data_IF_015463371154
#
_entry.id   IF_015463371154
#
_cell.length_a   1.000
_cell.length_b   1.000
_cell.length_c   1.000
_cell.angle_alpha   90.00
_cell.angle_beta   90.00
_cell.angle_gamma   90.00
#
_symmetry.space_group_name_H-M   'P 1'
#
loop_
_entity.id
_entity.type
_entity.pdbx_description
1 polymer ?
#
# COMPACT_ATOMS: atom_id res chain seq x y z
N UNK A 1 11.68 25.74 15.97
CA UNK A 1 13.55 26.22 16.00
C UNK A 1 13.63 27.17 15.25
N UNK A 2 14.10 28.00 15.79
CA UNK A 2 14.97 29.61 15.19
C UNK A 2 15.77 29.36 14.85
N UNK A 3 15.10 29.54 13.37
CA UNK A 3 16.31 29.64 12.02
C UNK A 3 16.59 31.32 11.75
N UNK A 4 16.35 32.28 12.48
CA UNK A 4 17.13 33.62 12.54
C UNK A 4 16.49 33.97 14.04
N UNK A 5 18.00 35.09 14.39
CA UNK A 5 18.25 35.90 15.23
C UNK A 5 18.39 37.33 14.63
N UNK A 6 17.25 37.97 14.83
CA UNK A 6 17.32 39.22 14.30
C UNK A 6 17.74 40.36 15.66
N UNK A 7 18.61 40.80 15.82
CA UNK A 7 19.63 41.90 17.16
C UNK A 7 20.62 42.07 16.66
N UNK A 8 20.72 43.41 16.23
CA UNK A 8 22.24 43.97 16.15
C UNK A 8 23.04 43.94 17.04
N UNK A 9 24.33 43.42 16.25
CA UNK A 9 25.52 42.86 17.28
C UNK A 9 25.37 41.86 17.59
N UNK A 10 24.71 40.55 17.24
CA UNK A 10 24.67 39.00 17.64
C UNK A 10 25.22 38.59 16.30
N UNK A 11 26.55 37.79 16.56
CA UNK A 11 27.14 36.65 15.30
C UNK A 11 26.37 35.52 15.52
N UNK A 12 25.88 34.96 14.49
CA UNK A 12 25.61 33.54 14.76
C UNK A 12 26.31 32.52 13.82
N UNK A 13 26.89 31.28 14.22
CA UNK A 13 27.28 30.07 13.46
C UNK A 13 26.06 29.25 13.02
N UNK A 14 26.13 28.63 11.72
CA UNK A 14 24.53 28.01 11.34
C UNK A 14 25.49 26.87 10.87
N UNK A 15 24.93 25.62 10.93
CA UNK A 15 25.04 24.61 10.38
C UNK A 15 23.61 24.08 9.39
N UNK A 16 24.19 23.73 8.24
CA UNK A 16 23.23 23.56 7.08
C UNK A 16 22.59 21.89 7.68
N UNK A 17 21.49 21.41 7.77
CA UNK A 17 21.14 19.79 8.14
C UNK A 17 20.16 19.91 6.67
N UNK A 18 19.99 18.57 6.79
CA UNK A 18 18.63 17.58 5.92
C UNK A 18 18.50 16.85 6.38
N UNK A 19 17.18 17.25 5.89
CA UNK A 19 16.12 15.89 7.25
C UNK A 19 14.60 16.00 6.38
N UNK A 20 13.78 14.77 6.29
CA UNK A 20 12.82 14.02 5.53
C UNK A 20 12.00 14.73 6.68
N UNK A 21 11.18 15.44 5.74
CA UNK A 21 9.94 16.23 6.20
C UNK A 21 8.46 15.26 5.90
N UNK A 22 7.22 15.26 6.62
CA UNK A 22 6.46 14.19 6.20
C UNK A 22 5.85 15.61 5.49
N UNK A 23 5.33 15.25 4.26
CA UNK A 23 4.49 16.33 3.59
C UNK A 23 2.62 15.73 3.54
N UNK A 24 2.88 15.08 3.25
CA UNK A 24 1.36 14.40 2.59
C UNK A 24 1.11 13.02 3.54
N UNK A 25 0.26 12.70 4.38
CA UNK A 25 -0.45 11.72 4.85
C UNK A 25 -1.76 11.22 4.52
N UNK A 26 -2.34 10.29 4.13
CA UNK A 26 -3.81 9.68 3.81
C UNK A 26 -3.69 8.48 3.91
N UNK A 27 -4.83 8.14 4.47
CA UNK A 27 -5.59 6.91 4.50
C UNK A 27 -6.70 6.49 3.44
N UNK A 28 -6.70 6.01 2.75
CA UNK A 28 -7.75 5.48 1.99
C UNK A 28 -7.97 3.96 1.29
N UNK A 29 -9.17 3.92 0.93
CA UNK A 29 -9.43 2.47 0.22
C UNK A 29 -9.72 2.45 -1.33
N UNK A 30 -9.35 1.20 -1.62
CA UNK A 30 -9.41 0.80 -3.32
C UNK A 30 -10.24 -0.62 -3.17
N UNK A 31 -11.09 -0.39 -3.79
CA UNK A 31 -11.80 -1.69 -3.80
C UNK A 31 -11.85 -2.59 -5.60
N UNK A 32 -11.94 -3.49 -5.18
CA UNK A 32 -11.87 -4.52 -6.21
C UNK A 32 -12.76 -5.06 -6.39
N UNK A 33 -13.50 -5.42 -7.38
CA UNK A 33 -15.12 -6.20 -7.58
C UNK A 33 -14.71 -7.15 -8.91
N UNK A 34 -14.62 -7.99 -9.50
CA UNK A 34 -14.96 -8.61 -10.54
C UNK A 34 -15.39 -9.86 -10.57
N UNK A 35 -16.18 -10.14 -11.58
CA UNK A 35 -16.86 -11.57 -11.87
C UNK A 35 -16.16 -12.42 -12.68
N UNK A 36 -16.32 -13.57 -12.34
CA UNK A 36 -15.17 -15.36 -13.11
C UNK A 36 -16.63 -16.35 -13.52
N UNK A 37 -17.04 -16.13 -14.66
CA UNK A 37 -18.22 -17.22 -15.18
C UNK A 37 -17.27 -18.47 -14.84
N UNK A 38 -17.37 -19.57 -14.67
CA UNK A 38 -16.90 -20.99 -14.56
C UNK A 38 -17.15 -21.62 -16.43
N UNK A 39 -16.45 -22.41 -16.33
CA UNK A 39 -16.25 -22.72 -18.02
C UNK A 39 -17.54 -24.05 -17.78
N UNK A 40 -18.17 -23.97 -19.04
CA UNK A 40 -19.02 -24.87 -19.28
C UNK A 40 -19.25 -26.33 -19.32
N UNK A 41 -18.04 -26.39 -19.00
CA UNK A 41 -16.99 -28.12 -19.18
C UNK A 41 -16.90 -28.45 -17.82
N UNK A 42 -16.97 -27.52 -16.77
CA UNK A 42 -17.34 -27.45 -15.43
C UNK A 42 -18.30 -27.66 -14.80
N UNK A 43 -18.71 -28.80 -13.64
CA UNK A 43 -20.10 -28.63 -12.98
C UNK A 43 -20.65 -27.17 -12.05
N UNK A 44 -21.85 -26.60 -12.28
CA UNK A 44 -22.21 -25.85 -11.14
C UNK A 44 -21.81 -25.85 -9.85
N UNK A 45 -21.78 -25.09 -9.02
CA UNK A 45 -21.96 -24.89 -8.02
C UNK A 45 -22.85 -25.25 -6.79
N UNK A 46 -22.94 -26.15 -6.15
CA UNK A 46 -24.02 -26.42 -4.87
C UNK A 46 -23.25 -25.36 -3.98
N UNK A 47 -22.24 -25.63 -3.18
CA UNK A 47 -21.68 -24.71 -2.71
C UNK A 47 -20.20 -24.08 -2.51
N UNK A 48 -19.89 -23.03 -1.77
CA UNK A 48 -19.06 -22.86 -1.88
C UNK A 48 -18.26 -23.36 0.11
N UNK A 49 -16.76 -24.12 -0.35
CA UNK A 49 -16.10 -25.08 0.39
C UNK A 49 -15.10 -23.85 1.51
N UNK A 50 -14.80 -23.36 0.31
CA UNK A 50 -13.18 -22.73 0.73
C UNK A 50 -12.65 -22.10 -0.31
N UNK A 51 -12.18 -20.75 0.51
CA UNK A 51 -11.25 -19.94 -0.95
C UNK A 51 -10.03 -19.08 -0.46
N UNK A 52 -9.10 -19.15 -0.96
CA UNK A 52 -8.24 -18.02 -0.87
C UNK A 52 -8.76 -16.97 -2.29
N UNK A 53 -7.89 -15.45 -1.58
CA UNK A 53 -7.41 -14.59 -2.89
C UNK A 53 -6.31 -13.71 -2.38
N UNK A 54 -5.71 -13.62 -3.22
CA UNK A 54 -3.98 -12.99 -2.99
C UNK A 54 -4.21 -11.86 -4.10
N UNK A 55 -3.57 -10.78 -3.40
CA UNK A 55 -3.00 -9.53 -4.42
C UNK A 55 -1.94 -9.89 -4.97
N UNK A 56 -1.86 -10.05 -6.06
CA UNK A 56 -0.65 -9.68 -6.46
C UNK A 56 0.56 -8.89 -7.34
N UNK A 57 1.62 -8.57 -7.51
CA UNK A 57 2.04 -7.62 -8.54
C UNK A 57 1.83 -6.26 -8.20
N UNK A 58 1.24 -6.30 -6.79
CA UNK A 58 0.67 -5.10 -6.35
C UNK A 58 2.04 -3.69 -6.77
N UNK A 59 1.16 -2.72 -7.98
CA UNK A 59 2.07 -1.50 -8.01
C UNK A 59 1.54 -0.26 -7.87
N UNK A 60 2.08 0.21 -7.43
CA UNK A 60 1.67 1.78 -6.42
C UNK A 60 2.11 3.01 -7.17
N UNK A 61 1.83 3.55 -7.83
CA UNK A 61 2.27 4.86 -8.54
C UNK A 61 1.96 5.69 -8.65
N UNK A 62 2.25 7.02 -7.51
CA UNK A 62 1.75 8.37 -7.41
C UNK A 62 2.51 9.08 -8.79
N UNK A 63 0.98 9.70 -8.95
CA UNK A 63 0.76 10.92 -10.47
C UNK A 63 0.49 12.51 -9.48
N UNK A 64 0.11 13.54 -10.06
CA UNK A 64 -0.23 14.72 -9.37
C UNK A 64 -1.42 14.24 -8.58
N UNK A 65 -2.01 14.14 -7.68
CA UNK A 65 -2.88 14.46 -6.78
C UNK A 65 -3.40 13.20 -6.32
N UNK A 66 -3.14 11.72 -7.04
CA UNK A 66 -4.03 10.17 -7.25
C UNK A 66 -2.80 9.84 -7.40
N UNK A 67 -2.81 8.04 -6.73
CA UNK A 67 -1.83 6.90 -6.44
C UNK A 67 -2.79 6.30 -7.66
N UNK A 68 -2.24 5.88 -8.50
CA UNK A 68 -2.64 4.63 -9.46
C UNK A 68 -1.88 3.12 -8.90
N UNK A 69 -3.04 2.09 -9.01
CA UNK A 69 -3.28 1.22 -8.58
C UNK A 69 -3.43 0.04 -9.35
N UNK A 70 -2.45 -0.75 -9.44
CA UNK A 70 -2.34 -1.91 -10.88
C UNK A 70 -2.18 -3.10 -10.34
N UNK A 71 -2.51 -3.93 -10.44
CA UNK A 71 -2.31 -5.46 -9.92
C UNK A 71 -3.21 -6.93 -10.18
N UNK A 72 -2.91 -8.01 -9.80
CA UNK A 72 -3.92 -9.08 -10.40
C UNK A 72 -4.25 -9.55 -8.85
N UNK A 73 -5.58 -10.00 -8.50
CA UNK A 73 -6.13 -11.02 -7.71
C UNK A 73 -6.14 -12.12 -8.29
N UNK A 74 -5.30 -12.94 -7.47
CA UNK A 74 -4.96 -14.30 -7.85
C UNK A 74 -6.23 -15.24 -6.63
N UNK A 75 -7.64 -15.79 -7.31
CA UNK A 75 -8.58 -16.73 -6.38
C UNK A 75 -8.36 -18.22 -6.96
N UNK A 76 -8.23 -18.67 -5.48
CA UNK A 76 -8.09 -19.71 -5.76
C UNK A 76 -9.43 -20.35 -5.09
N UNK A 77 -10.31 -21.28 -4.86
CA UNK A 77 -11.69 -21.32 -5.00
C UNK A 77 -11.94 -23.12 -4.87
N UNK A 78 -12.55 -23.90 -3.77
CA UNK A 78 -12.50 -25.02 -3.62
C UNK A 78 -14.49 -24.87 -3.35
N UNK A 79 -15.39 -25.71 -3.81
CA UNK A 79 -16.68 -25.70 -4.18
C UNK A 79 -17.24 -27.59 -4.51
N UNK A 80 -18.05 -27.58 -3.52
CA UNK A 80 -18.85 -28.37 -3.87
C UNK A 80 -19.64 -28.52 -5.33
N UNK A 81 -19.94 -29.45 -5.93
CA UNK A 81 -20.57 -29.87 -7.18
C UNK A 81 -21.96 -30.60 -7.17
N UNK A 82 -22.66 -30.20 -8.14
CA UNK A 82 -24.12 -30.65 -8.37
C UNK A 82 -23.95 -31.81 -9.09
N UNK A 83 -24.80 -32.95 -9.20
CA UNK A 83 -24.67 -34.49 -9.23
C UNK A 83 -23.72 -34.73 -10.84
N UNK A 84 -22.67 -34.82 -9.63
CA UNK A 84 -21.11 -35.29 -10.24
C UNK A 84 -20.68 -36.62 -9.22
N UNK A 85 -19.76 -37.63 -10.11
CA UNK A 85 -19.40 -38.78 -9.64
C UNK A 85 -18.26 -38.08 -8.85
N UNK A 86 -17.77 -36.60 -8.84
CA UNK A 86 -16.80 -35.88 -7.82
C UNK A 86 -17.45 -34.92 -7.12
N UNK A 87 -18.22 -35.09 -6.21
CA UNK A 87 -18.65 -33.85 -5.42
C UNK A 87 -17.44 -32.72 -5.19
N UNK A 88 -16.35 -32.76 -5.19
CA UNK A 88 -15.68 -31.36 -4.70
C UNK A 88 -14.78 -31.63 -5.87
N UNK A 89 -14.74 -30.17 -6.33
CA UNK A 89 -14.13 -29.88 -7.46
C UNK A 89 -13.17 -28.34 -6.82
N UNK A 90 -12.29 -28.18 -7.27
CA UNK A 90 -11.50 -26.60 -7.39
C UNK A 90 -10.94 -26.03 -8.60
N UNK A 91 -10.53 -24.56 -8.87
CA UNK A 91 -10.38 -24.03 -9.51
C UNK A 91 -9.47 -22.52 -9.01
N UNK A 92 -8.73 -22.33 -9.95
CA UNK A 92 -7.95 -21.59 -9.60
C UNK A 92 -7.87 -19.95 -10.86
N UNK A 93 -8.11 -18.93 -10.65
CA UNK A 93 -8.04 -17.85 -11.72
C UNK A 93 -7.20 -16.63 -11.16
N UNK A 94 -7.01 -15.49 -11.94
CA UNK A 94 -6.76 -14.80 -11.63
C UNK A 94 -7.51 -13.39 -12.27
N UNK A 95 -7.49 -12.03 -11.93
CA UNK A 95 -8.16 -11.17 -12.71
C UNK A 95 -7.42 -9.85 -12.11
N UNK A 96 -6.67 -9.27 -13.52
CA UNK A 96 -6.20 -8.14 -13.23
C UNK A 96 -7.04 -7.21 -13.05
N UNK A 97 -6.95 -6.06 -12.21
CA UNK A 97 -7.22 -4.76 -11.97
C UNK A 97 -6.53 -3.48 -12.15
N UNK A 98 -6.83 -2.29 -12.28
CA UNK A 98 -6.47 -1.18 -11.81
C UNK A 98 -7.79 -0.27 -11.27
N UNK A 99 -6.84 0.38 -10.81
CA UNK A 99 -7.85 1.86 -10.09
C UNK A 99 -7.11 3.36 -10.03
N UNK A 100 -7.56 4.15 -9.22
CA UNK A 100 -6.84 5.28 -8.58
C UNK A 100 -7.53 5.55 -7.30
N UNK A 101 -6.33 5.98 -6.39
CA UNK A 101 -7.27 6.65 -5.37
C UNK A 101 -6.89 7.89 -5.21
N UNK A 102 -8.08 9.05 -4.94
CA UNK A 102 -7.46 10.43 -4.48
C UNK A 102 -6.74 10.88 -3.53
N UNK A 103 -5.14 11.24 -3.39
CA UNK A 103 -4.10 11.81 -2.75
C UNK A 103 -3.86 13.36 -2.93
N UNK A 104 -4.80 14.05 -2.96
CA UNK A 104 -4.16 15.85 -2.46
C UNK A 104 -2.71 15.84 -2.37
N UNK A 105 -2.12 16.82 -3.25
CA UNK A 105 -1.15 17.38 -2.96
C UNK A 105 -0.36 16.50 -2.64
N UNK A 106 -0.28 15.24 -3.32
CA UNK A 106 0.58 14.06 -3.90
C UNK A 106 1.44 14.43 -5.00
N UNK A 107 2.73 14.22 -5.49
CA UNK A 107 3.59 14.62 -6.68
C UNK A 107 4.00 13.46 -7.10
N UNK A 108 4.94 13.00 -8.15
CA UNK A 108 6.06 12.32 -8.41
C UNK A 108 7.07 12.63 -7.94
N UNK A 109 7.49 13.84 -7.59
CA UNK A 109 8.90 14.76 -6.64
C UNK A 109 8.87 13.89 -5.32
N UNK A 110 7.72 13.68 -4.98
CA UNK A 110 7.83 13.33 -3.25
C UNK A 110 8.19 12.01 -3.07
N UNK A 111 9.33 11.68 -2.01
CA UNK A 111 9.48 10.25 -1.76
C UNK A 111 8.30 9.41 -1.34
N UNK A 112 7.54 8.60 -1.58
CA UNK A 112 6.19 7.61 -1.52
C UNK A 112 6.61 6.74 -0.36
N UNK A 113 5.79 6.43 0.33
CA UNK A 113 5.72 5.57 1.66
C UNK A 113 4.55 4.76 1.43
N UNK A 114 3.99 3.74 0.78
CA UNK A 114 2.87 3.24 0.30
C UNK A 114 2.69 1.99 0.96
N UNK A 115 1.42 1.94 2.09
CA UNK A 115 1.55 0.14 2.29
C UNK A 115 -0.10 -0.16 2.05
N UNK A 116 0.16 -0.92 1.40
CA UNK A 116 -1.65 -1.97 0.94
C UNK A 116 -1.59 -3.19 2.51
N UNK A 117 -2.76 -3.15 2.32
CA UNK A 117 -3.65 -3.58 3.49
C UNK A 117 -4.66 -4.58 3.43
N UNK A 118 -5.14 -5.83 3.01
CA UNK A 118 -6.92 -6.32 3.01
C UNK A 118 -7.64 -6.05 4.14
N UNK A 119 -8.46 -5.13 3.92
CA UNK A 119 -9.34 -5.00 5.02
C UNK A 119 -10.49 -6.09 4.80
N UNK A 120 -10.72 -6.26 3.92
CA UNK A 120 -12.03 -7.04 3.53
C UNK A 120 -12.07 -7.80 2.53
N UNK A 121 -12.50 -9.38 2.21
CA UNK A 121 -12.19 -9.98 1.28
C UNK A 121 -13.76 -10.98 1.05
N UNK A 122 -14.49 -11.18 0.23
CA UNK A 122 -15.57 -11.90 0.19
C UNK A 122 -15.52 -12.58 -1.69
N UNK A 123 -15.71 -14.04 -1.38
CA UNK A 123 -16.19 -14.75 -2.54
C UNK A 123 -17.81 -15.42 -2.39
N UNK A 124 -18.21 -15.33 -3.17
CA UNK A 124 -19.53 -15.14 -3.50
C UNK A 124 -20.37 -16.16 -4.69
N UNK A 125 -20.84 -16.87 -4.80
CA UNK A 125 -21.79 -17.56 -5.96
C UNK A 125 -22.53 -17.10 -6.27
N UNK A 126 -23.06 -16.62 -7.80
CA UNK A 126 -23.90 -16.07 -8.02
C UNK A 126 -24.97 -16.95 -9.12
N UNK A 127 -26.21 -17.06 -9.72
CA UNK A 127 -27.08 -17.55 -10.83
C UNK A 127 -26.33 -16.67 -11.66
N UNK A 128 -26.11 -17.38 -12.69
CA UNK A 128 -26.24 -17.33 -14.65
C UNK A 128 -27.34 -16.73 -15.13
N UNK A 129 -27.41 -16.47 -16.08
CA UNK A 129 -28.97 -16.19 -16.81
C UNK A 129 -29.83 -17.25 -17.24
N UNK A 130 -28.93 -18.78 -17.07
CA UNK A 130 -30.17 -19.83 -17.17
C UNK A 130 -29.77 -20.01 -15.68
N UNK A 131 -30.08 -19.53 -14.78
CA UNK A 131 -30.49 -20.07 -13.31
C UNK A 131 -29.30 -20.81 -12.59
N UNK A 132 -28.41 -21.06 -13.19
CA UNK A 132 -26.99 -21.68 -12.88
C UNK A 132 -26.29 -21.17 -12.19
N UNK A 133 -26.04 -21.72 -10.87
CA UNK A 133 -24.77 -21.00 -9.86
C UNK A 133 -23.46 -21.34 -10.84
N UNK A 134 -22.80 -20.37 -11.33
CA UNK A 134 -21.68 -20.18 -12.07
C UNK A 134 -20.85 -19.17 -11.94
N UNK A 135 -21.80 -18.17 -11.51
CA UNK A 135 -20.47 -16.80 -11.75
C UNK A 135 -20.13 -16.61 -10.17
N UNK A 136 -18.84 -16.50 -9.85
CA UNK A 136 -17.94 -15.99 -9.03
C UNK A 136 -17.73 -14.99 -8.79
N UNK A 137 -18.40 -14.38 -8.16
CA UNK A 137 -18.15 -12.79 -7.42
C UNK A 137 -17.16 -12.41 -6.22
N UNK A 138 -16.20 -11.56 -7.18
CA UNK A 138 -14.84 -11.59 -6.03
C UNK A 138 -14.86 -9.87 -5.29
N UNK A 139 -14.68 -9.72 -4.34
CA UNK A 139 -14.80 -8.21 -3.54
C UNK A 139 -13.60 -8.15 -2.28
N UNK A 140 -13.01 -7.40 -3.20
CA UNK A 140 -11.59 -7.06 -1.82
C UNK A 140 -11.51 -5.65 -1.46
N UNK A 141 -10.94 -5.24 -0.72
CA UNK A 141 -11.05 -4.05 -0.33
C UNK A 141 -9.56 -3.76 0.51
N UNK A 142 -8.90 -3.08 -0.18
CA UNK A 142 -7.55 -2.81 0.74
C UNK A 142 -7.40 -1.16 0.88
N UNK A 143 -6.56 -1.19 2.01
CA UNK A 143 -6.43 -0.26 2.67
C UNK A 143 -4.93 0.49 2.13
N UNK A 144 -5.09 1.92 1.87
CA UNK A 144 -3.72 2.51 1.48
C UNK A 144 -3.54 3.29 2.35
N UNK A 145 -2.32 2.85 3.11
CA UNK A 145 -1.63 4.38 4.37
C UNK A 145 -0.55 4.74 3.67
N UNK A 146 -0.77 5.99 2.75
CA UNK A 146 0.26 6.76 2.06
C UNK A 146 0.71 7.95 2.15
N UNK A 147 2.14 8.10 2.61
CA UNK A 147 3.02 8.73 2.90
C UNK A 147 3.99 9.49 2.08
N UNK A 148 3.69 10.62 1.90
CA UNK A 148 5.01 11.33 1.27
C UNK A 148 5.83 12.28 1.90
N UNK A 149 7.08 11.88 1.43
CA UNK A 149 7.94 12.85 2.16
C UNK A 149 9.13 13.60 1.00
N UNK A 150 9.14 15.27 1.52
CA UNK A 150 10.30 15.89 1.42
C UNK A 150 11.60 16.00 2.14
N UNK A 151 12.90 15.77 1.28
CA UNK A 151 13.79 16.43 1.65
C UNK A 151 14.17 18.19 1.94
N UNK A 152 14.50 18.19 2.75
CA UNK A 152 14.19 19.78 3.38
C UNK A 152 16.02 20.00 4.13
N UNK A 153 16.04 21.47 3.36
CA UNK A 153 17.32 21.79 4.41
C UNK A 153 17.01 23.24 5.15
N UNK A 154 17.61 23.07 6.29
CA UNK A 154 17.73 24.06 7.05
C UNK A 154 19.00 24.53 7.70
N UNK A 155 19.09 25.74 7.95
CA UNK A 155 20.30 26.70 8.46
C UNK A 155 19.96 26.57 10.02
N UNK A 156 20.19 25.71 10.80
CA UNK A 156 20.08 25.88 12.71
C UNK A 156 21.14 26.59 12.81
N UNK A 157 21.07 27.73 13.94
CA UNK A 157 21.88 28.30 14.88
C UNK A 157 22.31 27.40 15.69
N UNK A 158 23.55 27.04 15.68
CA UNK A 158 24.81 26.18 16.52
C UNK A 158 25.62 26.90 17.71
N UNK A 159 25.89 28.00 17.50
CA UNK A 159 26.60 28.88 17.87
C UNK A 159 26.07 30.34 18.43
N UNK A 160 26.27 30.92 19.10
CA UNK A 160 25.79 32.37 19.39
C UNK A 160 27.07 33.48 20.02
N UNK A 161 27.36 34.58 19.24
CA UNK A 161 28.37 34.80 19.94
C UNK A 161 27.99 36.71 19.79
N UNK A 162 28.10 37.51 21.14
CA UNK A 162 28.11 38.91 20.93
C UNK A 162 29.52 39.43 21.38
N UNK A 163 29.90 40.25 21.22
CA UNK A 163 30.82 41.29 21.69
C UNK A 163 30.59 42.32 22.76
N UNK A 164 29.49 42.96 22.86
CA UNK A 164 29.14 43.31 24.11
C UNK A 164 28.52 43.33 25.05
N UNK A 165 28.34 42.11 25.71
CA UNK A 165 27.23 41.04 26.94
C UNK A 165 28.12 39.47 26.54
N UNK A 166 28.11 39.52 27.74
CA UNK A 166 28.42 37.87 27.80
C UNK A 166 27.26 37.01 27.63
N UNK A 167 27.58 35.96 26.57
CA UNK A 167 25.85 35.29 26.22
C UNK A 167 26.20 33.82 26.52
N UNK A 168 25.02 33.36 27.74
CA UNK A 168 25.25 31.96 28.41
C UNK A 168 23.95 31.23 27.18
N UNK A 169 24.58 30.54 25.99
CA UNK A 169 23.75 29.98 24.98
C UNK A 169 23.22 28.76 25.90
N UNK A 170 21.83 28.08 26.03
CA UNK A 170 21.65 27.03 26.17
C UNK A 170 20.93 26.13 24.91
N UNK A 171 21.94 25.39 25.10
CA UNK A 171 22.20 24.63 23.85
C UNK A 171 20.70 22.98 24.16
N UNK A 172 20.35 22.70 23.30
CA UNK A 172 19.28 21.37 23.22
C UNK A 172 20.37 20.33 22.10
N UNK A 173 20.52 19.13 22.31
CA UNK A 173 20.67 18.09 21.53
C UNK A 173 19.42 17.54 20.84
N UNK A 174 19.18 17.76 19.57
CA UNK A 174 18.25 16.71 18.81
C UNK A 174 18.41 15.86 17.90
N UNK A 175 17.89 14.65 17.69
CA UNK A 175 18.11 13.74 16.64
C UNK A 175 17.36 14.15 15.64
N UNK A 176 17.76 14.24 14.10
CA UNK A 176 16.85 14.17 13.02
C UNK A 176 17.64 13.32 12.09
N UNK A 177 16.43 12.70 11.96
CA UNK A 177 16.50 11.13 11.17
C UNK A 177 16.76 11.78 9.46
N UNK A 178 17.43 10.94 8.66
CA UNK A 178 17.42 10.90 7.22
C UNK A 178 17.41 9.32 6.49
N UNK A 179 16.34 9.58 5.55
CA UNK A 179 16.51 8.35 4.97
C UNK A 179 17.69 8.56 4.49
N UNK A 180 18.31 7.12 4.12
CA UNK A 180 19.52 6.84 3.47
C UNK A 180 19.55 6.23 2.24
N UNK A 181 18.84 5.41 2.61
CA UNK A 181 17.93 4.43 1.28
C UNK A 181 16.70 3.49 1.57
N UNK A 182 15.93 3.30 1.22
CA UNK A 182 14.77 1.94 1.12
C UNK A 182 14.85 1.38 -0.44
N UNK A 183 14.42 0.23 0.52
CA UNK A 183 14.26 -0.91 -0.71
C UNK A 183 13.37 -2.10 -0.36
N UNK A 184 12.55 -2.61 -1.19
CA UNK A 184 11.33 -3.52 -0.94
C UNK A 184 11.61 -5.14 -1.62
N UNK A 185 11.65 -5.81 -1.07
CA UNK A 185 11.87 -7.49 -1.86
C UNK A 185 10.99 -8.36 -1.40
N UNK A 186 10.59 -8.88 -2.36
CA UNK A 186 8.80 -9.11 -2.15
C UNK A 186 9.72 -11.28 -2.65
N UNK A 187 9.68 -12.30 -1.68
CA UNK A 187 10.10 -13.63 -1.77
C UNK A 187 8.59 -14.05 -1.97
N UNK A 188 8.50 -15.00 -3.11
CA UNK A 188 7.46 -16.34 -3.48
C UNK A 188 7.90 -17.46 -3.20
N UNK A 189 7.53 -18.15 -2.17
CA UNK A 189 7.89 -19.64 -1.89
C UNK A 189 7.12 -20.71 -2.46
N UNK A 190 7.54 -21.56 -2.91
CA UNK A 190 6.34 -22.57 -3.54
C UNK A 190 6.96 -23.76 -3.45
N UNK A 191 5.78 -24.55 -2.98
CA UNK A 191 6.94 -26.36 -2.93
C UNK A 191 5.67 -27.13 -3.04
N UNK A 192 5.55 -28.39 -3.29
CA UNK A 192 4.91 -29.37 -3.38
C UNK A 192 4.83 -30.05 -2.68
N UNK A 193 3.89 -30.56 -1.46
CA UNK A 193 3.20 -31.76 -0.34
C UNK A 193 2.50 -32.82 -1.61
N UNK A 194 4.21 -34.17 -1.48
CA UNK A 194 3.17 -35.29 -1.82
C UNK A 194 2.16 -35.76 -0.55
N UNK A 195 1.03 -36.09 -0.10
CA UNK A 195 0.28 -36.46 0.37
C UNK A 195 0.46 -38.13 -0.02
N UNK A 196 1.17 -39.15 1.37
CA UNK A 196 0.65 -40.24 1.09
C UNK A 196 -1.01 -41.07 1.07
N UNK A 197 -1.10 -41.43 0.66
CA UNK A 197 -2.42 -42.75 0.45
C UNK A 197 -2.87 -43.16 2.40
#
# INVERSE_FOLDING_TARGET
>A
LPVALDAEEVSVRKKTVRFLGLTVHKKDTLRIKDEYTIASNRPDIASLIWYTMDVRGLDLKPEENVVKARGELSVFVLYGAEDTEAPVQWLEYSLPFSGEVECPDCTEELIPLIEASVMHQSLEAKPDVDGEERILVSDVVLELDMKFFREEEYDLITDVYTPIRECVPEGKNEVLERLLVRNFSRCRISDRIQVKE
#
